data_IF_845976585992
#
_entry.id   IF_845976585992
#
_cell.length_a   1.000
_cell.length_b   1.000
_cell.length_c   1.000
_cell.angle_alpha   90.00
_cell.angle_beta   90.00
_cell.angle_gamma   90.00
#
_symmetry.space_group_name_H-M   'P 1'
#
loop_
_entity.id
_entity.type
_entity.pdbx_description
1 polymer ?
#
# COMPACT_ATOMS: atom_id res chain seq x y z
N UNK A 1 6.18 12.86 -33.28
CA UNK A 1 6.34 12.85 -31.57
C UNK A 1 6.30 12.23 -30.43
N UNK A 2 6.68 11.99 -29.35
CA UNK A 2 6.50 10.54 -28.42
C UNK A 2 5.22 11.50 -27.94
N UNK A 3 4.77 10.05 -27.69
CA UNK A 3 2.97 10.09 -27.68
C UNK A 3 3.47 9.16 -25.67
N UNK A 4 3.52 10.54 -25.03
CA UNK A 4 3.47 10.23 -23.20
C UNK A 4 1.76 9.72 -23.20
N UNK A 5 1.70 8.15 -22.90
CA UNK A 5 0.84 7.85 -22.18
C UNK A 5 0.39 8.58 -21.01
N UNK A 6 -0.67 8.89 -20.98
CA UNK A 6 -1.17 9.27 -19.74
C UNK A 6 -1.91 8.04 -18.53
N UNK A 7 -0.79 7.10 -18.65
CA UNK A 7 -1.24 6.18 -17.77
C UNK A 7 -0.14 6.33 -16.50
N UNK A 8 0.59 7.01 -16.32
CA UNK A 8 1.86 7.33 -14.96
C UNK A 8 0.42 7.66 -13.74
N UNK A 9 0.39 7.62 -12.71
CA UNK A 9 -0.38 7.83 -12.07
C UNK A 9 -0.22 9.52 -11.69
N UNK A 10 0.72 10.12 -11.80
CA UNK A 10 1.36 11.11 -12.16
C UNK A 10 1.17 12.29 -13.19
N UNK A 11 0.44 13.14 -13.47
CA UNK A 11 0.43 13.88 -14.72
C UNK A 11 1.73 14.58 -14.76
N UNK A 12 1.46 15.11 -15.94
CA UNK A 12 2.86 15.54 -16.79
C UNK A 12 3.45 16.83 -15.75
N UNK A 13 2.66 17.47 -15.12
CA UNK A 13 2.98 18.33 -13.80
C UNK A 13 4.26 18.00 -12.76
N UNK A 14 3.29 16.55 -12.12
CA UNK A 14 4.41 15.74 -11.34
C UNK A 14 5.33 14.87 -11.91
N UNK A 15 6.00 14.65 -13.31
CA UNK A 15 6.50 14.22 -13.41
C UNK A 15 8.03 14.76 -13.91
N UNK A 16 7.38 16.49 -14.41
CA UNK A 16 8.43 17.19 -14.76
C UNK A 16 9.01 17.71 -13.00
N UNK A 17 8.58 17.80 -12.18
CA UNK A 17 8.80 18.06 -10.51
C UNK A 17 9.54 17.03 -10.23
N UNK A 18 9.09 16.12 -10.42
CA UNK A 18 10.04 14.59 -10.32
C UNK A 18 11.50 14.56 -10.87
N UNK A 19 11.74 15.03 -12.30
CA UNK A 19 13.26 15.40 -13.17
C UNK A 19 13.44 16.08 -12.39
N UNK A 20 13.09 17.18 -12.01
CA UNK A 20 13.69 18.75 -11.75
C UNK A 20 14.07 18.14 -10.15
N UNK A 21 13.69 17.55 -9.39
CA UNK A 21 14.01 17.02 -8.27
C UNK A 21 15.30 16.17 -8.07
N UNK A 22 15.59 15.52 -9.32
CA UNK A 22 16.93 15.04 -9.21
C UNK A 22 18.10 15.57 -8.98
N UNK A 23 17.93 16.57 -9.44
CA UNK A 23 19.09 17.88 -9.79
C UNK A 23 19.34 18.41 -8.44
N UNK A 24 18.10 18.25 -7.25
CA UNK A 24 18.74 18.83 -5.86
C UNK A 24 18.77 17.49 -5.19
N UNK A 25 18.12 16.48 -5.32
CA UNK A 25 19.02 15.42 -4.24
C UNK A 25 19.77 14.11 -4.63
N UNK A 26 20.48 14.07 -6.18
CA UNK A 26 21.49 13.61 -5.80
C UNK A 26 22.90 13.83 -5.69
N UNK A 27 23.00 14.63 -5.49
CA UNK A 27 24.64 15.53 -5.20
C UNK A 27 24.53 15.26 -3.36
N UNK A 28 23.50 15.52 -3.20
CA UNK A 28 23.66 15.57 -1.51
C UNK A 28 23.63 13.60 -0.73
N UNK A 29 22.89 12.91 -2.08
CA UNK A 29 22.81 11.36 -2.21
C UNK A 29 24.21 10.47 -2.14
N UNK A 30 24.73 11.08 -3.40
CA UNK A 30 26.05 10.98 -3.74
C UNK A 30 27.34 11.08 -2.79
N UNK A 31 27.15 12.04 -1.93
CA UNK A 31 28.07 12.70 -1.27
C UNK A 31 28.12 11.97 0.20
N UNK A 32 26.97 11.49 0.53
CA UNK A 32 26.53 10.79 1.71
C UNK A 32 26.25 9.13 1.15
N UNK A 33 26.56 8.54 0.31
CA UNK A 33 26.04 6.91 -0.43
C UNK A 33 26.56 6.12 0.71
N UNK A 34 28.21 6.46 1.38
CA UNK A 34 28.50 4.52 2.00
C UNK A 34 27.62 4.77 3.34
N UNK A 35 27.14 6.06 3.39
CA UNK A 35 26.35 6.02 5.34
C UNK A 35 25.01 5.61 4.84
N UNK A 36 24.17 5.68 3.27
CA UNK A 36 23.03 5.63 3.20
C UNK A 36 22.77 3.96 3.01
N UNK A 37 23.86 3.91 2.07
CA UNK A 37 23.76 2.15 1.39
C UNK A 37 23.36 0.99 2.17
N UNK A 38 23.73 1.16 3.91
CA UNK A 38 23.56 0.16 4.61
C UNK A 38 21.67 -0.26 4.93
N UNK A 39 21.08 1.28 5.16
CA UNK A 39 19.71 0.69 5.07
C UNK A 39 19.09 1.13 3.57
N UNK A 40 19.46 1.71 2.62
CA UNK A 40 19.06 1.29 0.95
C UNK A 40 18.55 -0.70 0.99
N UNK A 41 20.17 -0.88 1.23
CA UNK A 41 20.23 -2.36 1.22
C UNK A 41 19.01 -2.76 1.90
N UNK A 42 18.78 -2.70 3.11
CA UNK A 42 17.73 -3.29 3.54
C UNK A 42 16.46 -3.16 3.31
N UNK A 43 16.29 -2.21 2.88
CA UNK A 43 14.78 -1.60 2.35
C UNK A 43 15.14 -2.22 0.82
N UNK A 44 15.71 -2.26 0.05
CA UNK A 44 15.60 -2.74 -0.95
C UNK A 44 15.08 -4.15 -1.12
N UNK A 45 15.96 -5.18 -0.21
CA UNK A 45 15.75 -6.51 -0.34
C UNK A 45 14.45 -6.76 0.47
N UNK A 46 13.82 -5.94 0.91
CA UNK A 46 12.67 -6.49 1.35
C UNK A 46 11.28 -6.06 0.52
N UNK A 47 11.35 -5.07 -0.62
CA UNK A 47 10.53 -5.33 -1.23
C UNK A 47 11.05 -5.31 -3.12
N UNK A 48 12.50 -6.17 -2.83
CA UNK A 48 13.14 -5.76 -4.30
C UNK A 48 11.99 -6.49 -6.16
N UNK A 49 11.28 -7.57 -5.45
CA UNK A 49 10.31 -7.97 -6.33
C UNK A 49 9.34 -6.26 -7.49
N UNK A 50 9.16 -6.06 -6.08
CA UNK A 50 7.94 -5.20 -6.50
C UNK A 50 8.49 -3.95 -6.88
N UNK A 51 9.79 -3.21 -6.46
CA UNK A 51 11.25 -2.47 -7.14
C UNK A 51 11.00 -2.54 -8.69
N UNK A 52 11.52 -4.16 -9.10
CA UNK A 52 12.16 -3.92 -10.38
C UNK A 52 11.05 -4.19 -10.98
N UNK A 53 9.81 -3.89 -10.74
CA UNK A 53 8.40 -3.74 -11.64
C UNK A 53 8.33 -2.35 -12.45
N UNK A 54 9.03 -1.81 -11.18
CA UNK A 54 9.02 -0.25 -11.38
C UNK A 54 10.39 0.26 -12.02
N UNK A 55 11.10 -0.69 -12.38
CA UNK A 55 12.77 -0.06 -12.56
C UNK A 55 13.51 0.32 -11.51
N UNK A 56 13.14 0.12 -10.58
CA UNK A 56 14.22 0.29 -9.55
C UNK A 56 15.07 -1.07 -9.12
N UNK A 57 16.26 -1.43 -10.27
CA UNK A 57 17.50 -2.07 -9.95
C UNK A 57 18.43 -2.60 -8.81
N UNK A 58 18.37 -1.60 -7.96
CA UNK A 58 19.36 -1.65 -6.77
C UNK A 58 19.21 -0.59 -5.98
N UNK A 59 19.95 -0.48 -4.72
CA UNK A 59 19.94 0.04 -3.39
C UNK A 59 19.69 1.77 -3.97
N UNK A 60 20.71 1.63 -4.94
CA UNK A 60 20.87 2.69 -4.95
C UNK A 60 20.12 4.19 -5.97
N UNK A 61 19.80 3.18 -7.01
CA UNK A 61 18.60 3.56 -7.65
C UNK A 61 17.39 4.12 -6.34
N UNK A 62 17.06 2.58 -5.42
CA UNK A 62 16.16 3.22 -4.67
C UNK A 62 15.94 4.54 -3.53
N UNK A 63 17.32 4.68 -3.20
CA UNK A 63 18.16 6.01 -2.89
C UNK A 63 16.89 7.32 -3.56
N UNK A 64 17.81 7.06 -4.68
CA UNK A 64 17.25 8.73 -5.67
C UNK A 64 15.69 8.72 -5.74
N UNK A 65 15.34 7.54 -5.66
CA UNK A 65 13.61 7.45 -6.21
C UNK A 65 13.09 7.71 -4.77
N UNK A 66 13.19 7.38 -3.90
CA UNK A 66 12.95 7.20 -2.36
C UNK A 66 12.81 9.00 -2.06
N UNK A 67 14.36 9.37 -2.09
CA UNK A 67 14.41 11.27 -1.96
C UNK A 67 13.56 12.33 -2.32
N UNK A 68 13.63 11.51 -4.38
CA UNK A 68 12.76 12.09 -4.92
C UNK A 68 11.20 11.98 -4.76
N UNK A 69 10.48 11.16 -4.68
CA UNK A 69 9.45 11.15 -4.26
C UNK A 69 8.90 11.82 -2.85
N UNK A 70 10.13 11.56 -1.92
CA UNK A 70 10.16 12.40 -0.43
C UNK A 70 9.28 13.84 -0.71
N UNK A 71 10.75 14.31 -1.54
CA UNK A 71 10.78 16.11 -2.03
C UNK A 71 9.44 16.52 -2.93
N UNK A 72 9.10 15.64 -3.74
CA UNK A 72 7.83 15.90 -4.45
C UNK A 72 6.20 15.76 -3.71
N UNK A 73 6.30 14.85 -2.41
CA UNK A 73 5.11 14.78 -1.70
C UNK A 73 5.41 16.20 -0.66
N UNK A 74 6.53 16.40 -0.45
CA UNK A 74 6.56 17.49 0.36
C UNK A 74 6.23 18.58 -0.33
N UNK A 75 6.76 19.03 -1.77
CA UNK A 75 6.15 19.83 -3.08
C UNK A 75 4.94 19.78 -2.56
N UNK A 76 3.90 18.81 -3.14
CA UNK A 76 2.46 19.17 -3.11
C UNK A 76 1.74 19.09 -1.88
N UNK A 77 2.39 18.83 -0.22
CA UNK A 77 2.26 19.43 0.92
C UNK A 77 1.74 20.91 0.74
N UNK A 78 3.21 21.61 0.08
CA UNK A 78 3.08 22.84 0.14
C UNK A 78 2.61 23.67 -0.48
N UNK A 79 2.50 23.05 -1.88
CA UNK A 79 1.15 23.96 -2.32
C UNK A 79 -0.50 23.58 -2.23
N UNK A 80 -0.64 22.37 -1.61
CA UNK A 80 -2.21 22.35 -0.95
C UNK A 80 -2.93 21.40 -1.65
N UNK A 81 -1.97 20.01 -2.67
CA UNK A 81 -2.55 19.15 -3.59
C UNK A 81 -1.83 18.17 -3.07
N UNK A 82 -1.39 17.69 -1.80
CA UNK A 82 -1.05 16.28 -1.06
C UNK A 82 -2.29 15.71 -1.24
N UNK A 83 -2.12 14.42 -1.50
CA UNK A 83 -3.34 13.19 -1.42
C UNK A 83 -2.34 12.21 -0.86
N UNK A 84 -3.13 11.62 0.56
CA UNK A 84 -2.00 10.50 1.57
C UNK A 84 -2.07 9.25 0.65
N UNK A 85 -3.00 9.05 -0.03
CA UNK A 85 -3.39 7.93 -1.11
C UNK A 85 -2.49 7.72 -2.17
N UNK A 86 -1.64 8.91 -2.53
CA UNK A 86 -0.29 8.94 -3.57
C UNK A 86 0.92 8.04 -2.80
N UNK A 87 1.14 8.66 -1.43
CA UNK A 87 2.26 7.80 -0.55
C UNK A 87 1.56 6.48 -0.95
N UNK A 88 0.63 5.72 -0.02
CA UNK A 88 0.23 4.51 0.22
C UNK A 88 0.53 3.74 -1.21
N UNK A 89 0.44 4.47 -2.01
CA UNK A 89 0.73 3.87 -3.48
C UNK A 89 2.16 3.55 -4.23
N UNK A 90 2.85 4.72 -3.16
CA UNK A 90 4.32 4.09 -3.72
C UNK A 90 5.33 3.18 -2.86
N UNK A 91 4.31 3.52 -1.40
CA UNK A 91 5.29 2.51 -0.38
C UNK A 91 4.56 0.70 -0.99
N UNK A 92 3.42 0.41 -1.30
CA UNK A 92 3.31 -0.53 -2.22
C UNK A 92 3.66 -1.13 -3.35
N UNK A 93 4.40 -0.03 -4.39
CA UNK A 93 5.28 -0.04 -5.34
C UNK A 93 6.61 -0.74 -4.51
N UNK A 94 6.91 -0.60 -3.03
CA UNK A 94 8.52 -1.11 -2.44
C UNK A 94 8.83 0.12 -2.63
N UNK A 95 8.64 1.31 -2.33
CA UNK A 95 9.12 2.53 -2.17
C UNK A 95 9.05 2.78 0.09
N UNK A 96 9.47 1.54 0.26
CA UNK A 96 9.34 1.60 2.18
C UNK A 96 10.51 2.56 2.28
N UNK A 97 9.89 3.05 3.72
CA UNK A 97 10.41 4.60 4.20
C UNK A 97 10.31 5.49 3.63
N UNK A 98 8.98 5.97 2.62
CA UNK A 98 9.07 7.40 2.21
C UNK A 98 8.52 7.48 3.40
N UNK A 99 7.27 7.28 4.27
CA UNK A 99 6.66 8.11 5.45
C UNK A 99 8.15 8.53 6.25
N UNK A 100 9.01 7.72 6.64
CA UNK A 100 10.08 8.12 7.42
C UNK A 100 10.95 9.37 6.66
N UNK A 101 11.02 9.44 5.62
CA UNK A 101 12.03 10.21 4.96
C UNK A 101 10.85 11.73 4.76
N UNK A 102 9.76 11.59 4.00
CA UNK A 102 8.72 12.94 4.49
C UNK A 102 8.79 13.54 5.50
N UNK A 103 8.66 12.64 6.61
CA UNK A 103 8.35 13.40 8.61
C UNK A 103 10.13 13.97 8.33
N UNK A 104 11.17 13.31 7.95
CA UNK A 104 12.59 14.49 7.67
C UNK A 104 12.82 15.69 7.33
N UNK A 105 12.09 15.19 5.67
CA UNK A 105 11.54 16.63 4.63
C UNK A 105 11.18 17.98 5.49
N UNK A 106 9.82 17.32 6.36
CA UNK A 106 9.09 18.17 6.88
C UNK A 106 9.49 19.23 7.95
N UNK A 107 10.92 18.33 8.65
CA UNK A 107 11.01 18.89 9.38
C UNK A 107 12.65 19.88 9.07
N UNK A 108 13.20 19.23 8.05
CA UNK A 108 14.25 20.43 6.84
C UNK A 108 13.39 21.91 6.25
N UNK A 109 12.31 21.62 6.20
CA UNK A 109 11.85 22.44 5.59
C UNK A 109 11.31 23.61 6.56
N UNK A 110 11.12 23.17 8.01
CA UNK A 110 10.45 24.12 8.94
C UNK A 110 11.63 24.25 9.71
N UNK A 111 13.04 24.13 9.08
CA UNK A 111 14.60 24.63 10.01
C UNK A 111 14.77 25.69 9.36
N UNK A 112 15.07 26.84 9.69
CA UNK A 112 15.59 27.61 9.14
C UNK A 112 17.03 27.55 8.82
N UNK A 113 17.68 26.96 9.56
CA UNK A 113 19.05 26.96 10.09
C UNK A 113 20.20 26.36 8.47
N UNK A 114 19.42 25.38 7.87
CA UNK A 114 19.80 24.40 7.08
C UNK A 114 19.50 25.19 5.61
N UNK A 115 20.78 25.30 4.73
CA UNK A 115 20.54 26.22 3.30
C UNK A 115 20.28 25.17 2.51
N UNK A 116 20.76 24.08 2.32
CA UNK A 116 20.90 23.06 1.67
C UNK A 116 20.84 21.52 2.22
N UNK A 117 19.93 20.81 1.51
CA UNK A 117 19.67 19.44 1.73
C UNK A 117 21.11 18.76 2.02
N UNK A 118 22.37 18.66 1.71
CA UNK A 118 23.34 18.31 1.84
C UNK A 118 23.86 18.92 3.21
N UNK A 119 23.59 19.68 3.63
CA UNK A 119 24.00 20.07 5.32
C UNK A 119 23.16 19.14 6.49
N UNK A 120 22.09 19.07 5.56
CA UNK A 120 20.74 18.20 6.69
C UNK A 120 20.75 16.50 6.68
N UNK A 121 21.47 16.32 5.77
CA UNK A 121 21.86 14.90 5.70
C UNK A 121 22.32 14.19 6.32
N UNK A 122 23.14 14.56 7.80
CA UNK A 122 23.35 13.77 8.93
C UNK A 122 22.38 13.52 9.68
N UNK A 123 21.10 14.51 10.18
CA UNK A 123 20.25 14.15 10.10
C UNK A 123 19.44 13.29 9.69
N UNK A 124 18.89 12.99 8.65
CA UNK A 124 18.38 12.22 7.65
C UNK A 124 18.85 10.96 7.81
N UNK A 125 20.18 10.41 7.86
CA UNK A 125 20.64 9.62 8.44
C UNK A 125 20.46 9.27 9.48
N UNK A 126 20.88 9.80 10.50
CA UNK A 126 20.55 9.48 12.10
C UNK A 126 19.13 8.97 12.36
N UNK A 127 17.97 9.39 11.30
CA UNK A 127 16.67 9.47 11.67
C UNK A 127 16.54 7.78 10.83
N UNK A 128 16.60 8.18 9.42
CA UNK A 128 16.79 6.33 8.86
C UNK A 128 17.16 5.40 9.75
N UNK A 129 18.54 5.28 10.36
CA UNK A 129 19.06 4.49 11.10
C UNK A 129 18.34 4.31 12.41
N UNK A 130 17.52 4.88 12.82
CA UNK A 130 16.50 4.74 14.03
C UNK A 130 15.79 3.72 13.94
N UNK A 131 15.35 3.50 12.70
CA UNK A 131 14.77 2.37 12.26
C UNK A 131 14.26 0.90 11.80
N UNK A 132 13.81 0.26 12.70
CA UNK A 132 14.01 -1.62 12.01
C UNK A 132 12.85 -1.41 11.21
N UNK A 133 13.03 -1.30 9.82
CA UNK A 133 12.51 -1.53 8.89
C UNK A 133 11.99 -3.02 8.73
N UNK A 134 12.94 -4.01 9.08
CA UNK A 134 12.24 -5.27 8.99
C UNK A 134 11.56 -5.59 9.87
N UNK A 135 11.47 -5.02 10.96
CA UNK A 135 9.99 -4.78 11.72
C UNK A 135 9.07 -4.10 11.26
N UNK A 136 8.62 -3.07 10.78
CA UNK A 136 8.12 -2.17 10.07
C UNK A 136 7.53 -2.81 8.94
N UNK A 137 8.00 -3.62 8.40
CA UNK A 137 7.63 -4.52 6.83
C UNK A 137 6.79 -5.84 7.47
N UNK A 138 7.04 -6.13 8.56
CA UNK A 138 6.51 -7.33 8.54
C UNK A 138 5.78 -7.13 9.50
N UNK A 139 5.13 -6.35 10.16
CA UNK A 139 4.32 -6.31 12.14
C UNK A 139 3.43 -4.82 11.48
N UNK A 140 3.82 -4.24 10.68
CA UNK A 140 3.26 -2.52 10.81
C UNK A 140 2.77 -2.35 9.16
N UNK A 141 2.98 -2.97 8.23
CA UNK A 141 2.09 -3.27 7.12
C UNK A 141 1.50 -4.29 6.98
N UNK A 142 0.48 -3.75 6.60
CA UNK A 142 -1.10 -4.77 7.11
C UNK A 142 -1.42 -5.73 6.00
N UNK A 143 -1.60 -7.30 6.49
CA UNK A 143 -1.48 -8.26 5.81
C UNK A 143 -2.72 -9.26 6.26
N UNK A 144 -3.62 -9.98 5.46
CA UNK A 144 -4.13 -10.96 5.86
C UNK A 144 -3.39 -12.00 5.89
N UNK A 145 -3.26 -12.67 7.03
CA UNK A 145 -2.81 -13.92 7.34
C UNK A 145 -3.46 -15.17 7.31
N UNK A 146 -5.07 -15.32 7.30
CA UNK A 146 -5.33 -16.06 6.87
C UNK A 146 -6.78 -16.15 6.98
N UNK A 147 -7.93 -16.83 6.67
CA UNK A 147 -8.94 -17.01 6.73
C UNK A 147 -9.72 -17.99 7.75
N UNK A 148 -10.77 -17.83 8.01
CA UNK A 148 -11.27 -19.25 8.99
C UNK A 148 -11.72 -20.22 7.99
N UNK A 149 -11.08 -20.50 7.03
CA UNK A 149 -11.04 -21.94 6.04
C UNK A 149 -9.81 -21.62 5.30
N UNK A 150 -9.29 -22.53 4.94
CA UNK A 150 -8.24 -22.96 3.68
C UNK A 150 -8.78 -22.41 2.79
N UNK A 151 -7.47 -21.38 2.01
CA UNK A 151 -7.04 -21.21 0.46
C UNK A 151 -7.03 -22.08 -0.75
N UNK A 152 -8.48 -22.51 -0.99
CA UNK A 152 -7.85 -24.26 -2.09
C UNK A 152 -8.36 -24.89 -1.59
N UNK A 153 -9.48 -24.87 -0.47
CA UNK A 153 -10.01 -25.93 0.17
C UNK A 153 -10.76 -26.76 -0.79
N UNK A 154 -11.05 -27.99 -1.22
CA UNK A 154 -12.27 -28.18 -1.73
C UNK A 154 -13.35 -29.09 -1.08
N UNK A 155 -13.10 -28.77 0.01
CA UNK A 155 -14.11 -29.78 1.17
C UNK A 155 -14.73 -28.85 1.99
N UNK A 156 -15.63 -27.34 1.42
CA UNK A 156 -15.87 -26.25 2.38
C UNK A 156 -17.49 -26.51 2.98
N UNK A 157 -18.12 -26.50 4.18
CA UNK A 157 -19.21 -26.91 4.18
C UNK A 157 -20.14 -25.47 3.57
N UNK A 158 -20.77 -26.28 3.04
CA UNK A 158 -22.37 -25.57 2.33
C UNK A 158 -23.29 -24.98 3.22
N UNK A 159 -23.08 -25.12 4.81
CA UNK A 159 -23.84 -24.53 5.68
C UNK A 159 -22.95 -23.36 6.70
N UNK A 160 -21.51 -22.90 5.76
CA UNK A 160 -21.10 -21.89 5.87
C UNK A 160 -21.75 -20.58 5.99
N UNK A 161 -21.74 -19.64 6.78
CA UNK A 161 -22.89 -18.57 6.44
C UNK A 161 -22.10 -17.20 7.03
N UNK A 162 -20.25 -17.52 6.91
CA UNK A 162 -19.43 -16.23 7.12
C UNK A 162 -17.88 -16.46 7.09
N UNK A 163 -17.14 -16.14 6.80
CA UNK A 163 -15.65 -15.51 6.57
C UNK A 163 -15.06 -14.40 7.45
N UNK A 164 -14.53 -15.29 8.19
CA UNK A 164 -13.63 -14.35 9.20
C UNK A 164 -11.81 -13.93 8.45
N UNK A 165 -11.95 -13.05 8.41
CA UNK A 165 -10.44 -12.44 8.26
C UNK A 165 -8.97 -12.22 8.88
N UNK A 166 -8.29 -12.45 8.89
CA UNK A 166 -7.35 -12.42 10.07
C UNK A 166 -6.09 -11.56 10.00
N UNK A 167 -6.11 -10.20 10.34
CA UNK A 167 -4.64 -9.30 9.79
C UNK A 167 -3.63 -9.42 10.94
N UNK A 168 -2.70 -9.21 10.61
CA UNK A 168 -1.53 -9.12 11.44
C UNK A 168 -0.99 -7.45 12.26
N UNK A 169 -2.21 -6.63 12.27
CA UNK A 169 -1.98 -5.35 12.60
C UNK A 169 -3.21 -5.28 12.91
N UNK A 170 -3.98 -3.92 13.62
CA UNK A 170 -5.40 -3.22 14.15
C UNK A 170 -5.41 -2.64 12.46
N UNK A 171 -6.77 -2.79 12.00
CA UNK A 171 -7.31 -2.22 10.92
C UNK A 171 -8.13 -0.90 11.35
N UNK A 172 -8.43 0.08 10.67
CA UNK A 172 -9.07 1.02 10.57
C UNK A 172 -10.81 0.60 10.25
N UNK A 173 -11.56 0.68 11.08
CA UNK A 173 -12.82 0.02 11.00
C UNK A 173 -13.92 0.95 9.97
N UNK A 174 -13.98 0.58 8.90
CA UNK A 174 -15.17 1.63 8.40
C UNK A 174 -16.37 1.29 8.92
N UNK A 175 -17.08 2.46 8.90
CA UNK A 175 -18.11 2.62 9.12
C UNK A 175 -19.18 2.84 8.03
N UNK A 176 -20.23 2.07 7.38
CA UNK A 176 -20.93 2.11 6.24
C UNK A 176 -21.36 3.00 5.47
N UNK A 177 -21.01 4.26 5.86
CA UNK A 177 -21.54 5.25 4.92
C UNK A 177 -20.32 6.48 4.13
N UNK A 178 -18.88 5.27 4.24
CA UNK A 178 -18.26 6.53 2.65
C UNK A 178 -17.50 5.75 2.44
N UNK A 179 -17.87 4.79 1.13
CA UNK A 179 -17.48 3.82 0.15
C UNK A 179 -18.00 5.32 -1.12
N UNK A 180 -17.44 6.34 -0.74
CA UNK A 180 -17.80 7.48 -2.05
C UNK A 180 -16.88 6.85 -3.22
N UNK A 181 -17.82 6.44 -4.11
CA UNK A 181 -17.37 6.17 -5.35
C UNK A 181 -16.86 7.32 -6.55
N UNK A 182 -15.73 7.53 -5.86
CA UNK A 182 -14.78 8.82 -7.39
C UNK A 182 -13.59 7.72 -7.50
N UNK A 183 -13.87 7.09 -9.02
CA UNK A 183 -13.13 7.28 -9.99
C UNK A 183 -11.66 6.62 -9.51
N UNK A 184 -11.86 5.27 -9.39
CA UNK A 184 -10.87 4.43 -9.97
C UNK A 184 -10.99 3.62 -11.49
N UNK A 185 -10.45 4.20 -12.35
CA UNK A 185 -10.38 2.75 -13.90
C UNK A 185 -9.71 2.18 -12.97
N UNK A 186 -10.25 0.53 -12.63
CA UNK A 186 -9.21 -0.14 -11.89
C UNK A 186 -9.92 -1.13 -10.82
N UNK A 187 -11.23 -0.52 -10.53
CA UNK A 187 -12.39 -1.50 -9.80
C UNK A 187 -13.09 -1.86 -10.63
N UNK A 188 -12.69 -2.87 -11.65
CA UNK A 188 -12.71 -3.93 -12.59
C UNK A 188 -13.28 -4.72 -10.97
N UNK A 189 -14.63 -4.66 -10.88
CA UNK A 189 -15.86 -5.55 -10.15
C UNK A 189 -15.70 -7.25 -10.39
N UNK A 190 -14.63 -7.73 -9.22
CA UNK A 190 -14.72 -9.12 -9.29
C UNK A 190 -15.51 -9.31 -7.87
N UNK A 191 -16.54 -8.83 -7.22
CA UNK A 191 -16.41 -8.58 -5.82
C UNK A 191 -16.66 -9.46 -4.79
N UNK A 192 -15.35 -9.23 -4.21
CA UNK A 192 -16.09 -10.23 -2.54
C UNK A 192 -16.99 -10.08 -2.11
N UNK A 193 -18.32 -10.89 -2.57
CA UNK A 193 -19.86 -10.29 -1.40
C UNK A 193 -20.54 -9.69 -2.92
N UNK A 194 -20.13 -10.26 -3.71
CA UNK A 194 -21.79 -10.00 -4.72
C UNK A 194 -21.47 -11.36 -5.04
N UNK A 195 -22.70 -12.10 -5.39
CA UNK A 195 -22.74 -13.72 -5.75
C UNK A 195 -23.55 -13.04 -7.29
N UNK A 196 -22.68 -12.93 -8.34
CA UNK A 196 -23.70 -12.82 -8.90
C UNK A 196 -23.64 -14.41 -9.78
N UNK A 197 -24.82 -14.71 -9.08
CA UNK A 197 -25.62 -16.14 -9.69
C UNK A 197 -25.67 -15.82 -11.37
N UNK A 198 -24.78 -16.76 -11.49
CA UNK A 198 -24.48 -16.96 -13.33
C UNK A 198 -25.70 -16.85 -14.26
N UNK A 199 -26.57 -17.43 -13.57
CA UNK A 199 -27.94 -18.04 -14.21
C UNK A 199 -29.63 -16.72 -13.38
N UNK A 200 -28.74 -16.01 -13.19
CA UNK A 200 -29.69 -14.96 -12.51
C UNK A 200 -29.42 -13.58 -12.06
N UNK A 201 -28.22 -12.95 -12.49
CA UNK A 201 -27.38 -11.85 -12.48
C UNK A 201 -27.68 -10.68 -11.83
N UNK A 202 -27.96 -11.14 -10.39
CA UNK A 202 -28.11 -10.49 -9.12
C UNK A 202 -26.58 -10.12 -8.19
N UNK A 203 -27.04 -8.71 -7.84
CA UNK A 203 -25.90 -8.59 -7.42
C UNK A 203 -26.30 -9.17 -5.76
N UNK A 204 -26.05 -9.81 -5.22
CA UNK A 204 -26.58 -9.83 -3.67
C UNK A 204 -25.14 -9.05 -2.83
N UNK A 205 -25.40 -8.11 -2.18
CA UNK A 205 -24.50 -7.33 -1.34
C UNK A 205 -24.62 -7.96 -0.18
N UNK A 206 -23.24 -7.65 0.98
CA UNK A 206 -23.09 -8.07 2.08
C UNK A 206 -23.73 -7.83 2.57
N UNK A 207 -24.38 -9.27 3.52
CA UNK A 207 -25.46 -8.78 4.06
C UNK A 207 -25.29 -8.11 5.63
N UNK A 208 -24.69 -8.58 6.34
CA UNK A 208 -23.48 -7.77 7.29
C UNK A 208 -22.55 -8.09 7.50
N UNK A 209 -21.61 -7.73 8.34
CA UNK A 209 -20.32 -7.45 8.51
C UNK A 209 -19.66 -7.20 9.98
N UNK A 210 -18.77 -7.49 10.26
CA UNK A 210 -18.17 -7.47 11.78
C UNK A 210 -16.87 -6.92 11.68
N UNK A 211 -16.16 -6.00 12.89
CA UNK A 211 -14.91 -6.04 13.53
C UNK A 211 -14.90 -6.56 14.58
N UNK A 212 -13.65 -7.45 14.86
CA UNK A 212 -13.11 -7.98 16.22
C UNK A 212 -13.16 -6.27 17.09
N UNK A 213 -13.46 -6.37 18.31
CA UNK A 213 -12.49 -5.09 19.62
C UNK A 213 -11.62 -4.69 19.27
N UNK A 214 -10.58 -5.63 19.00
CA UNK A 214 -9.06 -5.34 18.28
C UNK A 214 -8.65 -4.72 17.08
N UNK A 215 -9.65 -4.83 16.18
CA UNK A 215 -9.64 -4.47 14.34
C UNK A 215 -8.97 -5.23 14.08
N UNK A 216 -8.61 -6.68 14.85
CA UNK A 216 -7.58 -7.68 13.66
C UNK A 216 -8.69 -8.96 13.10
N UNK A 217 -9.76 -8.47 12.74
CA UNK A 217 -10.46 -10.00 12.89
C UNK A 217 -11.46 -8.76 11.99
N UNK A 218 -11.77 -9.23 10.66
CA UNK A 218 -13.08 -8.98 9.82
C UNK A 218 -13.81 -10.04 9.63
N UNK A 219 -15.07 -10.57 9.84
CA UNK A 219 -16.08 -11.45 9.39
C UNK A 219 -17.30 -10.48 8.52
N UNK A 220 -17.21 -11.09 7.68
CA UNK A 220 -19.03 -10.97 6.84
C UNK A 220 -19.65 -12.30 6.61
N UNK A 221 -21.14 -11.86 6.41
CA UNK A 221 -22.00 -12.53 6.18
C UNK A 221 -22.55 -12.90 5.21
N UNK A 222 -22.76 -13.96 4.70
CA UNK A 222 -24.08 -14.37 3.71
C UNK A 222 -24.56 -15.52 3.51
N UNK A 223 -25.81 -15.29 3.06
CA UNK A 223 -26.96 -15.66 3.21
C UNK A 223 -27.13 -17.80 3.28
N UNK A 224 -25.91 -18.35 2.26
CA UNK A 224 -26.06 -19.68 1.80
C UNK A 224 -25.39 -20.01 0.82
N UNK A 225 -24.23 -20.79 0.75
CA UNK A 225 -23.45 -21.50 -0.19
C UNK A 225 -24.12 -22.48 -0.84
N UNK A 226 -24.16 -22.65 -2.14
CA UNK A 226 -24.57 -23.90 -3.43
C UNK A 226 -23.56 -25.22 -3.03
N UNK A 227 -23.88 -26.02 -2.65
CA UNK A 227 -23.51 -27.34 -2.48
C UNK A 227 -22.58 -27.71 -3.83
N UNK A 228 -21.29 -27.91 -4.10
CA UNK A 228 -21.03 -28.55 -5.20
C UNK A 228 -19.98 -27.35 -6.19
N UNK A 229 -19.82 -26.54 -5.19
CA UNK A 229 -19.85 -25.20 -6.05
C UNK A 229 -18.39 -24.65 -5.93
N UNK A 230 -18.02 -23.70 -6.76
CA UNK A 230 -16.41 -23.06 -6.45
C UNK A 230 -16.58 -21.82 -6.68
N UNK A 231 -15.91 -21.50 -5.56
CA UNK A 231 -16.00 -19.64 -5.24
C UNK A 231 -14.80 -19.04 -5.22
N UNK A 232 -14.52 -17.70 -5.71
CA UNK A 232 -13.48 -16.61 -5.55
C UNK A 232 -13.70 -15.67 -5.05
N UNK A 233 -12.85 -15.39 -3.97
CA UNK A 233 -13.61 -13.98 -3.16
C UNK A 233 -12.04 -12.97 -3.27
N UNK A 234 -12.15 -11.80 -3.79
CA UNK A 234 -10.67 -10.78 -3.84
C UNK A 234 -11.10 -9.97 -3.56
N UNK A 235 -10.17 -9.70 -2.22
CA UNK A 235 -10.14 -8.62 -1.45
C UNK A 235 -8.73 -7.96 -1.50
N UNK A 236 -9.08 -6.64 -2.22
CA UNK A 236 -8.58 -5.72 -3.13
C UNK A 236 -7.57 -5.03 -1.75
N UNK A 237 -6.02 -4.62 -2.14
CA UNK A 237 -5.51 -4.30 -0.84
C UNK A 237 -5.81 -2.60 -0.58
N UNK A 238 -6.45 -1.93 -1.40
CA UNK A 238 -7.02 -0.62 -1.27
C UNK A 238 -8.29 -0.22 -0.22
N UNK A 239 -9.01 -1.59 -0.54
CA UNK A 239 -10.10 -1.27 0.21
C UNK A 239 -9.61 -1.82 2.00
N UNK A 240 -8.63 -2.01 2.39
CA UNK A 240 -8.16 -1.69 3.79
C UNK A 240 -6.71 -1.25 4.03
N UNK A 241 -7.06 -0.67 5.00
CA UNK A 241 -6.24 0.61 5.63
C UNK A 241 -5.87 -0.10 7.32
N UNK A 242 -4.50 0.55 7.64
CA UNK A 242 -4.34 0.16 9.26
C UNK A 242 -5.15 0.86 10.15
N UNK A 243 -4.89 1.20 11.17
CA UNK A 243 -5.69 1.90 12.12
C UNK A 243 -5.16 3.10 12.31
N UNK A 244 -3.68 3.45 11.72
CA UNK A 244 -3.16 5.00 11.62
C UNK A 244 -3.31 5.59 10.23
N UNK A 245 -4.02 5.13 9.65
CA UNK A 245 -4.39 5.74 8.75
C UNK A 245 -2.54 5.93 7.42
N UNK A 246 -2.02 5.15 7.72
CA UNK A 246 -0.69 5.15 7.00
C UNK A 246 -0.56 3.84 5.87
N UNK A 247 -0.60 2.81 6.10
CA UNK A 247 -0.37 1.84 5.21
C UNK A 247 -2.04 0.84 4.98
N UNK A 248 -1.96 0.72 3.41
CA UNK A 248 -2.68 -0.12 3.37
C UNK A 248 -2.45 -1.68 2.92
N UNK A 249 -2.92 -2.87 2.83
CA UNK A 249 -2.80 -3.91 2.56
C UNK A 249 -1.97 -4.05 1.82
N UNK A 250 -0.54 -4.83 1.86
CA UNK A 250 0.38 -5.24 0.95
C UNK A 250 0.28 -5.58 -0.43
N UNK A 251 -0.51 -6.79 -0.21
CA UNK A 251 -1.13 -7.25 -1.84
C UNK A 251 -2.59 -7.51 -1.05
N UNK A 252 -3.16 -7.49 -3.03
CA UNK A 252 -4.30 -8.05 -2.74
C UNK A 252 -4.64 -9.86 -2.68
N UNK A 253 -5.54 -10.61 -1.54
CA UNK A 253 -5.90 -11.47 -1.21
C UNK A 253 -6.62 -12.32 -1.85
N UNK A 254 -6.71 -13.44 -2.56
CA UNK A 254 -7.79 -14.32 -2.79
C UNK A 254 -7.84 -15.43 -2.67
N UNK A 255 -9.22 -15.50 -1.87
CA UNK A 255 -9.65 -16.59 -1.40
C UNK A 255 -10.47 -17.55 -2.33
N UNK A 256 -9.86 -18.83 -3.01
CA UNK A 256 -10.68 -19.68 -3.54
C UNK A 256 -11.31 -20.78 -2.70
N UNK A 257 -12.32 -21.62 -2.97
CA UNK A 257 -12.69 -22.76 -2.16
C UNK A 257 -13.98 -22.95 -2.88
N UNK A 258 -13.89 -24.37 -2.78
CA UNK A 258 -14.97 -25.94 -3.04
C UNK A 258 -16.04 -25.82 -2.05
N UNK A 259 -17.36 -26.18 -2.17
CA UNK A 259 -18.27 -26.52 -1.28
C UNK A 259 -18.26 -28.37 -2.10
N UNK A 260 -18.81 -28.74 -0.30
CA UNK A 260 -18.84 -29.91 -0.49
C UNK A 260 -20.35 -30.51 -1.26
N UNK A 261 -20.29 -31.76 -1.64
CA UNK A 261 -21.33 -32.23 -2.71
C UNK A 261 -22.76 -32.51 -1.70
#
# INVERSE_FOLDING_TARGET
>A
MPRFRANSFLGTETMLIHELCHSFCDEPIDTYLDQLMPQATILYELNREELLKHYCGTPRSLLGELFIRAAVFQYEKDHNVFEVFNVRGNIREGYLGLYQLLDCFEKYVNDTGYKKLTDFMPQIISYLNSFDFKKIYREDIPEIKYANIENGSDNVDCNLDSIVLYFNTEMYKYDKTTLDIRSTPGLELVQAGVYTNKVTGKKQVIGKDKWSEDGKEWTFYFKKLQPDTQYEIRFGAWSFTDKKDKYILKDDYILTFKTKK
#
